data_IF_099546798662
#
_entry.id   IF_099546798662
#
_cell.length_a   1.000
_cell.length_b   1.000
_cell.length_c   1.000
_cell.angle_alpha   90.00
_cell.angle_beta   90.00
_cell.angle_gamma   90.00
#
_symmetry.space_group_name_H-M   'P 1'
#
loop_
_entity.id
_entity.type
_entity.pdbx_description
1 polymer ?
#
# COMPACT_ATOMS: atom_id res chain seq x y z
N UNK A 1 -9.74 21.19 11.69
CA UNK A 1 -9.77 20.86 10.02
C UNK A 1 -8.84 19.32 9.95
N UNK A 2 -9.39 17.98 9.38
CA UNK A 2 -8.66 17.12 9.54
C UNK A 2 -8.31 16.96 7.97
N UNK A 3 -7.14 17.01 8.05
CA UNK A 3 -5.95 16.90 6.41
C UNK A 3 -5.99 15.32 6.31
N UNK A 4 -6.48 14.41 5.95
CA UNK A 4 -5.98 13.38 5.32
C UNK A 4 -4.58 13.57 4.08
N UNK A 5 -3.90 13.06 4.82
CA UNK A 5 -2.19 12.78 4.20
C UNK A 5 -2.57 11.40 3.09
N UNK A 6 -2.75 11.24 2.23
CA UNK A 6 -2.81 9.94 1.53
C UNK A 6 -1.10 9.78 0.77
N UNK A 7 -0.67 9.07 1.52
CA UNK A 7 0.58 8.64 1.21
C UNK A 7 0.68 7.86 0.31
N UNK A 8 1.21 8.06 -1.06
CA UNK A 8 1.12 7.39 -2.43
C UNK A 8 2.66 7.11 -2.48
N UNK A 9 3.04 6.30 -1.93
CA UNK A 9 4.34 5.16 -2.31
C UNK A 9 4.21 4.96 -3.24
N UNK A 10 4.98 5.30 -4.41
CA UNK A 10 5.70 4.63 -5.67
C UNK A 10 6.37 3.89 -5.41
N UNK A 11 6.46 2.79 -5.83
CA UNK A 11 7.16 1.75 -6.38
C UNK A 11 7.55 0.70 -4.71
N UNK A 12 6.97 -0.96 -5.14
CA UNK A 12 8.07 -1.85 -4.66
C UNK A 12 7.04 -3.06 -5.74
N UNK A 13 7.91 -4.26 -6.42
CA UNK A 13 7.54 -5.21 -6.93
C UNK A 13 6.90 -6.44 -6.02
N UNK A 14 5.46 -6.60 -5.68
CA UNK A 14 5.21 -7.34 -5.13
C UNK A 14 4.84 -8.89 -5.75
N UNK A 15 5.33 -9.49 -5.93
CA UNK A 15 5.16 -10.81 -6.62
C UNK A 15 5.40 -12.04 -5.95
N UNK A 16 3.84 -11.79 -5.22
CA UNK A 16 3.58 -13.08 -4.55
C UNK A 16 1.86 -13.16 -4.87
N UNK A 17 1.79 -13.73 -5.41
CA UNK A 17 0.56 -14.62 -5.86
C UNK A 17 -0.23 -14.76 -4.14
N UNK A 18 -0.94 -14.02 -4.23
CA UNK A 18 -1.71 -13.76 -3.11
C UNK A 18 -2.06 -15.33 -2.49
N UNK A 19 -1.61 -15.90 -1.43
CA UNK A 19 -2.06 -16.96 -1.07
C UNK A 19 -3.30 -17.16 -0.46
N UNK A 20 -4.43 -17.45 -1.40
CA UNK A 20 -5.99 -17.52 -1.34
C UNK A 20 -6.12 -17.94 -0.01
N UNK A 21 -5.70 -18.70 0.68
CA UNK A 21 -6.13 -19.01 2.26
C UNK A 21 -6.32 -18.12 3.50
N UNK A 22 -5.37 -17.31 2.65
CA UNK A 22 -5.07 -15.89 4.15
C UNK A 22 -6.06 -15.10 3.60
N UNK A 23 -6.77 -14.58 2.24
CA UNK A 23 -7.50 -13.53 1.79
C UNK A 23 -8.40 -13.95 1.35
N UNK A 24 -9.52 -13.24 1.62
CA UNK A 24 -10.73 -13.38 1.56
C UNK A 24 -11.25 -12.13 -0.10
N UNK A 25 -11.83 -12.29 -1.20
CA UNK A 25 -12.54 -11.52 -1.70
C UNK A 25 -13.87 -10.54 -1.10
N UNK A 26 -13.02 -8.99 -0.79
CA UNK A 26 -14.47 -8.17 -0.12
C UNK A 26 -15.16 -7.59 -1.12
N UNK A 27 -14.40 -7.24 -1.98
CA UNK A 27 -15.32 -6.70 -3.26
C UNK A 27 -14.89 -6.58 -4.87
N UNK A 28 -15.07 -6.22 -5.95
CA UNK A 28 -14.90 -5.74 -6.83
C UNK A 28 -15.33 -4.85 -7.36
N UNK A 29 -14.46 -3.55 -7.96
CA UNK A 29 -14.92 -2.44 -8.47
C UNK A 29 -14.43 -1.99 -9.84
N UNK A 30 -14.94 -1.28 -10.48
CA UNK A 30 -14.55 -0.82 -12.28
C UNK A 30 -13.78 0.57 -12.06
N UNK A 31 -13.05 0.76 -12.26
CA UNK A 31 -12.08 2.15 -12.12
C UNK A 31 -11.86 2.69 -13.36
N UNK A 32 -12.52 3.93 -13.49
CA UNK A 32 -12.38 4.44 -14.78
C UNK A 32 -13.29 3.90 -16.00
N UNK A 33 -13.87 3.38 -15.64
CA UNK A 33 -14.78 2.28 -15.87
C UNK A 33 -14.44 1.18 -17.16
N UNK A 34 -13.32 0.99 -17.22
CA UNK A 34 -12.35 -0.39 -17.90
C UNK A 34 -11.27 -1.03 -17.09
N UNK A 35 -10.88 -0.50 -15.82
CA UNK A 35 -9.84 -1.22 -14.99
C UNK A 35 -10.71 -2.04 -13.86
N UNK A 36 -10.66 -3.37 -14.23
CA UNK A 36 -11.05 -4.32 -13.04
C UNK A 36 -10.00 -4.22 -11.77
N UNK A 37 -10.42 -3.91 -10.81
CA UNK A 37 -9.88 -3.89 -9.45
C UNK A 37 -10.59 -5.14 -8.55
N UNK A 38 -10.03 -5.91 -8.47
CA UNK A 38 -10.25 -6.81 -6.91
C UNK A 38 -9.56 -6.48 -5.48
N UNK A 39 -10.99 -6.51 -4.47
CA UNK A 39 -9.97 -6.05 -3.10
C UNK A 39 -10.22 -7.56 -2.83
N UNK A 40 -8.96 -7.61 -2.18
CA UNK A 40 -8.79 -8.50 -1.09
C UNK A 40 -8.59 -8.16 0.53
N UNK A 41 -9.40 -8.66 1.33
CA UNK A 41 -8.84 -8.65 2.76
C UNK A 41 -8.20 -9.80 3.68
N UNK A 42 -7.04 -9.79 4.35
CA UNK A 42 -6.71 -10.53 5.23
C UNK A 42 -7.52 -11.24 6.11
N UNK A 43 -7.57 -12.19 6.46
CA UNK A 43 -8.27 -13.01 7.48
C UNK A 43 -7.74 -12.86 8.80
N UNK A 44 -6.66 -12.43 8.96
CA UNK A 44 -5.67 -12.14 10.30
C UNK A 44 -6.02 -10.77 10.40
N UNK A 45 -5.01 -9.48 10.19
CA UNK A 45 -4.89 -8.42 9.70
C UNK A 45 -5.42 -7.38 9.77
N UNK A 46 -6.48 -7.72 8.84
CA UNK A 46 -7.82 -6.89 7.98
C UNK A 46 -6.63 -5.89 7.58
N UNK A 47 -5.64 -6.33 6.48
CA UNK A 47 -5.24 -5.22 5.40
C UNK A 47 -5.84 -5.66 4.23
N UNK A 48 -6.06 -4.47 3.39
CA UNK A 48 -6.55 -4.84 1.95
C UNK A 48 -5.74 -4.57 0.86
N UNK A 49 -5.76 -5.49 -0.18
CA UNK A 49 -4.99 -5.11 -0.90
C UNK A 49 -6.15 -4.60 -2.57
N UNK A 50 -5.49 -4.16 -3.43
CA UNK A 50 -6.28 -3.84 -4.16
C UNK A 50 -5.51 -4.32 -5.51
N UNK A 51 -6.09 -5.03 -6.10
CA UNK A 51 -4.95 -5.64 -7.21
C UNK A 51 -5.98 -5.64 -8.71
N UNK A 52 -5.23 -4.79 -9.16
CA UNK A 52 -6.01 -4.37 -10.89
C UNK A 52 -5.19 -5.06 -11.81
N UNK A 53 -5.91 -5.80 -12.67
CA UNK A 53 -5.35 -6.85 -13.72
C UNK A 53 -5.51 -6.14 -15.16
N UNK A 54 -4.82 -5.45 -15.43
CA UNK A 54 -4.23 -4.61 -16.90
C UNK A 54 -3.17 -5.20 -17.56
N UNK A 55 -3.59 -5.31 -18.48
CA UNK A 55 -2.51 -5.67 -20.16
C UNK A 55 -1.82 -4.42 -20.02
N UNK A 56 -0.54 -4.18 -19.30
CA UNK A 56 0.34 -2.89 -19.96
C UNK A 56 1.68 -3.21 -19.54
N UNK A 57 2.96 -2.65 -19.85
CA UNK A 57 4.17 -2.99 -19.60
C UNK A 57 4.71 -2.49 -18.21
N UNK A 58 3.78 -1.61 -18.08
CA UNK A 58 3.56 -0.86 -16.31
C UNK A 58 3.36 -1.45 -15.11
N UNK A 59 3.95 -2.43 -14.78
CA UNK A 59 3.63 -2.51 -13.05
C UNK A 59 3.53 -1.45 -12.12
N UNK A 60 2.76 -1.22 -11.59
CA UNK A 60 2.69 -0.48 -10.29
C UNK A 60 2.20 -0.82 -8.99
N UNK A 61 2.48 -0.69 -7.82
CA UNK A 61 2.84 -0.96 -6.69
C UNK A 61 2.57 0.35 -5.86
N UNK A 62 1.53 0.59 -4.91
CA UNK A 62 1.42 1.60 -3.97
C UNK A 62 1.12 1.39 -2.27
N UNK A 63 1.46 1.41 -1.37
CA UNK A 63 1.03 0.98 0.01
C UNK A 63 0.51 2.21 0.64
N UNK A 64 -0.45 2.76 1.42
CA UNK A 64 -1.19 3.33 1.45
C UNK A 64 -1.31 3.50 3.22
N UNK A 65 -0.72 4.15 3.50
CA UNK A 65 -0.89 4.33 5.28
C UNK A 65 -2.17 5.35 5.78
N UNK A 66 -2.77 5.60 6.86
CA UNK A 66 -3.61 6.22 6.94
C UNK A 66 -3.31 6.99 8.07
N UNK A 67 -2.19 8.66 8.03
CA UNK A 67 -1.89 9.12 9.20
C UNK A 67 -2.81 9.78 9.44
N UNK A 68 -3.03 10.71 10.79
CA UNK A 68 -4.10 11.55 10.94
C UNK A 68 -2.81 12.26 12.34
N UNK A 69 -2.84 13.60 11.80
CA UNK A 69 -2.45 14.43 12.88
C UNK A 69 -3.53 15.70 13.55
N UNK A 70 -2.72 15.97 14.76
CA UNK A 70 -3.47 16.96 15.38
C UNK A 70 -2.66 18.25 15.11
N UNK A 71 -1.54 17.79 14.91
CA UNK A 71 -0.66 19.08 14.44
C UNK A 71 0.22 19.29 13.10
N UNK A 72 0.66 20.19 13.06
CA UNK A 72 1.40 20.99 11.31
C UNK A 72 2.85 20.04 11.60
N UNK A 73 3.38 19.60 12.45
CA UNK A 73 4.65 19.55 12.56
C UNK A 73 5.33 18.60 11.76
N UNK A 74 4.77 17.93 10.60
CA UNK A 74 4.84 17.12 9.12
C UNK A 74 5.40 16.03 10.29
N UNK A 75 5.22 15.40 10.67
CA UNK A 75 5.38 13.91 10.93
C UNK A 75 5.12 12.84 10.27
N UNK A 76 4.15 13.23 9.62
CA UNK A 76 3.77 11.53 8.25
C UNK A 76 4.69 12.27 7.28
N UNK A 77 5.02 13.76 7.10
CA UNK A 77 6.41 13.88 5.88
C UNK A 77 7.42 13.05 6.41
N UNK A 78 7.83 13.20 7.39
CA UNK A 78 8.90 13.04 7.76
C UNK A 78 9.14 11.06 8.00
N UNK A 79 8.12 10.64 8.39
CA UNK A 79 8.03 9.07 8.39
C UNK A 79 7.96 8.80 7.21
N UNK A 80 7.45 8.90 6.34
CA UNK A 80 7.49 8.43 4.73
C UNK A 80 9.33 8.28 4.02
N UNK A 81 9.74 9.59 4.36
CA UNK A 81 11.59 9.40 4.30
C UNK A 81 12.02 8.15 5.36
N UNK A 82 11.59 8.42 6.65
CA UNK A 82 12.55 7.13 7.45
C UNK A 82 12.11 5.63 7.33
N UNK A 83 10.56 5.44 6.69
CA UNK A 83 10.79 4.15 5.87
C UNK A 83 11.37 3.92 5.03
N UNK A 84 12.32 4.08 4.40
CA UNK A 84 13.42 4.02 3.25
C UNK A 84 14.60 3.91 3.78
N UNK A 85 15.07 4.01 5.04
CA UNK A 85 16.67 4.41 5.71
C UNK A 85 16.61 2.72 6.01
N UNK A 86 15.78 2.07 6.13
CA UNK A 86 16.02 0.39 6.51
C UNK A 86 15.16 -0.37 6.68
N UNK A 87 15.10 -1.73 6.94
CA UNK A 87 13.88 -2.31 7.79
C UNK A 87 14.78 -3.50 8.58
N UNK A 88 13.89 -4.11 9.51
CA UNK A 88 14.68 -4.82 10.47
C UNK A 88 15.00 -6.07 9.53
N UNK A 89 14.70 -6.55 8.18
CA UNK A 89 15.58 -7.80 7.67
C UNK A 89 16.39 -7.03 6.28
N UNK A 90 15.99 -5.87 6.26
CA UNK A 90 17.69 -5.38 5.53
C UNK A 90 18.07 -3.95 6.07
N UNK A 91 19.00 -4.35 7.12
CA UNK A 91 20.12 -3.23 7.44
C UNK A 91 20.79 -2.73 6.41
N UNK A 92 20.53 -1.22 6.40
CA UNK A 92 21.58 -0.18 5.33
C UNK A 92 22.51 0.22 5.88
N UNK A 93 22.56 0.61 7.17
CA UNK A 93 23.62 0.62 8.33
C UNK A 93 24.42 -0.13 8.73
N UNK A 94 25.25 -1.00 8.43
CA UNK A 94 26.24 -1.57 9.64
C UNK A 94 27.07 -0.46 10.73
N UNK A 95 26.53 -0.25 11.90
CA UNK A 95 27.40 0.10 13.06
C UNK A 95 27.69 -1.10 13.94
#
# INVERSE_FOLDING_TARGET
MIKLYFLTILYIILTTYANCDKYRIITQVNYNDNVRVVIYGSLRTRLKIALANESGPLVKATFNFVTVTSTNDGLPHSLEHLLFLGSKKRKIRKY
#
